data_IF_211447944362
#
_entry.id   IF_211447944362
#
_cell.length_a   1.000
_cell.length_b   1.000
_cell.length_c   1.000
_cell.angle_alpha   90.00
_cell.angle_beta   90.00
_cell.angle_gamma   90.00
#
_symmetry.space_group_name_H-M   'P 1'
#
loop_
_entity.id
_entity.type
_entity.pdbx_description
1 polymer ?
#
# COMPACT_ATOMS: atom_id res chain seq x y z
N UNK A 1 19.02 -12.82 -5.25
CA UNK A 1 19.53 -11.84 -4.34
C UNK A 1 18.67 -11.28 -3.24
N UNK A 2 19.17 -11.58 -2.02
CA UNK A 2 18.53 -11.05 -0.81
C UNK A 2 17.43 -9.86 -0.90
N UNK A 3 16.39 -10.00 -0.53
CA UNK A 3 15.74 -8.75 -0.78
C UNK A 3 16.26 -8.03 0.56
N UNK A 4 16.36 -6.51 0.09
CA UNK A 4 16.58 -5.84 1.83
C UNK A 4 15.34 -5.50 2.28
N UNK A 5 15.10 -5.51 3.28
CA UNK A 5 13.56 -4.87 4.00
C UNK A 5 13.64 -3.42 3.77
N UNK A 6 13.16 -2.83 3.19
CA UNK A 6 13.49 -0.81 3.50
C UNK A 6 12.03 -0.67 3.67
N UNK A 7 11.37 -0.43 5.00
CA UNK A 7 10.32 -0.06 5.81
C UNK A 7 10.36 1.48 5.13
N UNK A 8 9.62 1.94 4.76
CA UNK A 8 9.84 3.04 4.22
C UNK A 8 8.14 3.73 4.38
N UNK A 9 7.76 5.01 4.52
CA UNK A 9 6.76 5.77 5.14
C UNK A 9 5.96 6.04 3.39
N UNK A 10 4.73 5.62 3.23
CA UNK A 10 3.77 6.20 1.95
C UNK A 10 2.41 6.85 2.88
N UNK A 11 1.89 6.55 1.62
CA UNK A 11 0.28 6.90 2.06
C UNK A 11 -0.16 6.04 1.36
N UNK A 12 -1.52 6.11 1.59
CA UNK A 12 -2.85 5.33 1.04
C UNK A 12 -4.32 6.75 0.90
N UNK A 13 -4.49 6.50 -0.82
CA UNK A 13 -5.48 7.78 -1.15
C UNK A 13 -6.65 6.76 -1.37
N UNK A 14 -7.66 6.56 -0.50
CA UNK A 14 -9.04 5.74 -0.86
C UNK A 14 -9.76 6.57 -1.72
N UNK A 15 -9.88 7.86 -1.96
CA UNK A 15 -10.72 9.13 -2.78
C UNK A 15 -10.53 10.31 -2.86
N UNK A 16 -10.45 10.98 -3.82
CA UNK A 16 -9.78 12.19 -4.01
C UNK A 16 -10.47 13.47 -2.77
N UNK A 17 -11.60 12.99 -2.34
CA UNK A 17 -11.74 14.20 -1.30
C UNK A 17 -11.93 13.93 0.02
N UNK A 18 -10.77 12.35 0.39
CA UNK A 18 -10.40 12.26 1.89
C UNK A 18 -9.02 12.54 1.93
N UNK A 19 -8.66 12.41 3.26
CA UNK A 19 -7.63 12.86 3.77
C UNK A 19 -6.44 11.31 3.26
N UNK A 20 -5.38 11.91 2.87
CA UNK A 20 -4.15 10.22 3.05
C UNK A 20 -4.23 9.64 4.22
N UNK A 21 -3.96 8.16 3.88
CA UNK A 21 -4.14 7.58 5.33
C UNK A 21 -2.33 7.07 5.43
N UNK A 22 -1.93 7.15 6.16
CA UNK A 22 -0.26 6.53 6.57
C UNK A 22 -0.26 5.04 6.26
N UNK A 23 0.95 4.76 6.32
CA UNK A 23 1.65 3.53 5.89
C UNK A 23 3.04 3.46 5.83
N UNK A 24 3.60 1.95 6.31
CA UNK A 24 4.70 1.90 5.83
C UNK A 24 4.82 0.52 4.88
N UNK A 25 5.59 0.78 3.96
CA UNK A 25 5.68 -0.55 3.04
C UNK A 25 7.01 -1.38 3.43
N UNK A 26 6.38 -2.63 4.14
CA UNK A 26 7.45 -3.37 4.62
C UNK A 26 8.32 -4.35 3.93
N UNK A 27 7.26 -4.37 3.12
CA UNK A 27 8.33 -5.44 1.22
C UNK A 27 7.43 -4.72 0.28
N UNK A 28 8.44 -5.24 -0.84
CA UNK A 28 7.89 -4.90 -2.32
C UNK A 28 8.19 -5.50 -3.36
N UNK A 29 8.02 -5.48 -4.21
CA UNK A 29 8.23 -6.06 -5.67
C UNK A 29 7.79 -5.34 -6.57
N UNK A 30 7.92 -6.07 -8.08
CA UNK A 30 7.51 -5.15 -9.11
C UNK A 30 6.15 -5.55 -9.09
N UNK A 31 5.37 -6.43 -8.47
CA UNK A 31 4.07 -6.97 -8.62
C UNK A 31 3.14 -6.17 -7.48
N UNK A 32 3.81 -6.53 -6.12
CA UNK A 32 3.17 -5.53 -5.79
C UNK A 32 3.64 -5.42 -4.13
N UNK A 33 3.07 -5.28 -3.01
CA UNK A 33 3.47 -4.82 -1.58
C UNK A 33 2.66 -5.53 -0.18
N UNK A 34 3.68 -5.51 0.96
CA UNK A 34 3.18 -5.86 2.03
C UNK A 34 3.43 -4.43 2.53
N UNK A 35 1.95 -4.26 3.24
CA UNK A 35 1.85 -2.83 3.74
C UNK A 35 1.49 -2.55 5.06
N UNK A 36 1.96 -2.15 6.60
CA UNK A 36 1.74 -1.95 7.52
C UNK A 36 0.98 -0.44 7.84
N UNK A 37 -0.76 -0.79 8.17
CA UNK A 37 -1.20 -0.14 8.33
C UNK A 37 -2.36 0.29 9.72
N UNK A 38 -2.89 1.17 9.87
CA UNK A 38 -3.48 1.40 11.17
C UNK A 38 -4.61 0.55 11.44
N UNK A 39 -5.51 0.39 10.25
CA UNK A 39 -6.68 -0.40 10.18
C UNK A 39 -7.12 -1.15 9.02
N UNK A 40 -5.95 -2.23 8.66
CA UNK A 40 -5.96 -2.42 7.49
C UNK A 40 -7.20 -3.34 7.32
N UNK A 41 -8.31 -3.81 8.03
CA UNK A 41 -9.27 -4.23 8.01
C UNK A 41 -10.38 -3.48 7.44
N UNK A 42 -10.41 -1.89 7.36
CA UNK A 42 -11.26 -0.70 6.86
C UNK A 42 -11.07 -0.40 5.21
N UNK A 43 -9.83 -0.61 4.92
CA UNK A 43 -9.28 -0.46 3.62
C UNK A 43 -10.31 -0.98 2.72
N UNK A 44 -10.31 -0.07 1.51
CA UNK A 44 -11.47 -0.70 0.61
C UNK A 44 -10.24 -1.53 -0.02
N UNK A 45 -11.27 -2.42 -0.64
CA UNK A 45 -10.51 -3.37 -1.99
C UNK A 45 -9.49 -2.71 -2.73
N UNK A 46 -9.77 -1.95 -3.40
CA UNK A 46 -8.58 -0.70 -4.47
C UNK A 46 -8.30 0.58 -3.91
N UNK A 47 -7.08 0.90 -3.87
CA UNK A 47 -6.92 2.40 -3.70
C UNK A 47 -5.66 2.72 -3.97
N UNK A 48 -5.35 3.90 -4.36
CA UNK A 48 -4.09 4.11 -4.47
C UNK A 48 -2.76 4.35 -3.63
N UNK A 49 -1.57 3.61 -4.10
CA UNK A 49 -0.29 4.04 -2.65
C UNK A 49 0.47 4.86 -3.67
N UNK A 50 0.55 5.69 -2.75
CA UNK A 50 0.79 6.94 -3.00
C UNK A 50 3.00 6.95 -2.01
N UNK A 51 3.87 6.72 -3.06
CA UNK A 51 5.19 6.92 -2.48
C UNK A 51 5.68 8.11 -2.43
N UNK A 52 5.64 9.06 -3.43
CA UNK A 52 6.16 10.32 -3.58
C UNK A 52 4.63 11.33 -4.07
N UNK A 53 5.10 12.96 -4.32
CA UNK A 53 3.97 13.19 -5.44
C UNK A 53 3.86 13.03 -6.61
N UNK A 54 5.02 12.31 -7.11
CA UNK A 54 5.10 11.74 -8.74
C UNK A 54 4.56 10.87 -9.10
N UNK A 55 4.88 9.82 -7.84
CA UNK A 55 4.69 8.14 -8.01
C UNK A 55 3.49 7.73 -7.52
N UNK A 56 2.92 7.03 -8.04
CA UNK A 56 1.15 6.68 -7.55
C UNK A 56 1.10 5.31 -8.35
N UNK A 57 0.60 4.67 -7.40
CA UNK A 57 0.63 2.96 -8.15
C UNK A 57 -1.19 2.39 -7.57
N UNK A 58 -1.85 2.26 -8.88
CA UNK A 58 -3.12 1.49 -8.14
C UNK A 58 -3.17 0.14 -7.62
N UNK A 59 -3.79 -0.03 -6.30
CA UNK A 59 -3.24 -1.46 -5.94
C UNK A 59 -4.51 -2.02 -5.72
N UNK A 60 -4.62 -3.75 -5.84
CA UNK A 60 -5.99 -3.88 -5.30
C UNK A 60 -5.85 -4.68 -4.17
N UNK A 61 -6.33 -5.24 -3.17
CA UNK A 61 -5.91 -6.14 -1.98
C UNK A 61 -6.43 -7.12 -1.97
N UNK A 62 -4.80 -7.97 -1.95
CA UNK A 62 -5.28 -9.67 -1.78
C UNK A 62 -5.44 -10.23 -0.91
N UNK A 63 -5.04 -9.72 0.42
CA UNK A 63 -4.79 -10.61 1.60
C UNK A 63 -5.19 -9.45 2.76
N UNK A 64 -5.60 -9.41 4.29
CA UNK A 64 -5.67 -9.16 5.29
C UNK A 64 -5.52 -8.93 6.41
N UNK A 65 -4.69 -8.94 7.45
CA UNK A 65 -4.69 -8.98 8.52
C UNK A 65 -4.59 -7.95 9.57
N UNK A 66 -4.26 -8.32 10.63
CA UNK A 66 -4.39 -7.47 11.91
C UNK A 66 -3.60 -6.07 11.93
N UNK A 67 -2.38 -5.81 11.08
CA UNK A 67 -1.51 -5.09 11.13
C UNK A 67 -1.45 -4.68 9.53
N UNK A 68 -1.34 -5.72 8.77
CA UNK A 68 -0.47 -5.70 7.58
C UNK A 68 -1.67 -5.77 6.51
N UNK A 69 -1.23 -5.59 5.35
CA UNK A 69 -2.46 -5.69 4.14
C UNK A 69 -1.47 -6.23 2.68
N UNK A 70 -2.06 -6.98 2.25
CA UNK A 70 -0.70 -7.43 1.00
C UNK A 70 -2.00 -7.10 -0.12
N UNK A 71 -1.13 -6.33 -1.23
CA UNK A 71 -1.30 -5.74 -2.41
C UNK A 71 -1.33 -6.10 -3.54
N UNK A 72 -1.54 -6.30 -4.56
CA UNK A 72 -1.04 -6.20 -6.52
C UNK A 72 -1.12 -4.69 -6.63
N UNK A 73 -0.03 -5.05 -7.54
CA UNK A 73 -0.62 -3.75 -8.44
C UNK A 73 -0.87 -3.61 -9.74
N UNK A 74 -2.04 -2.65 -9.92
CA UNK A 74 -3.20 -3.30 -10.65
C UNK A 74 -2.73 -1.97 -12.16
N UNK A 75 -2.12 -1.03 -12.16
CA UNK A 75 -2.06 -0.12 -12.57
C UNK A 75 -0.85 -0.42 -14.05
N UNK A 76 -0.91 -1.77 -14.31
CA UNK A 76 -0.04 -1.75 -15.47
C UNK A 76 0.99 -2.51 -15.45
#
# INVERSE_FOLDING_TARGET
MPRTPSRRAASIKVADDSPDLPCVIWDMSDKGAKLAAVRPLLLPERFTLVFSDTVHRRCQVMWRGEKFVGVQFIDG
#
